data_IF_404460395947
#
_entry.id   IF_404460395947
#
_cell.length_a   1.000
_cell.length_b   1.000
_cell.length_c   1.000
_cell.angle_alpha   90.00
_cell.angle_beta   90.00
_cell.angle_gamma   90.00
#
_symmetry.space_group_name_H-M   'P 1'
#
loop_
_entity.id
_entity.type
_entity.pdbx_description
1 polymer ?
#
# COMPACT_ATOMS: atom_id res chain seq x y z
N UNK A 1 37.79 -45.04 54.50
CA UNK A 1 36.77 -44.40 53.36
C UNK A 1 35.26 -44.22 54.25
N UNK A 2 34.84 -43.05 55.09
CA UNK A 2 34.01 -43.35 55.75
C UNK A 2 32.28 -42.97 55.42
N UNK A 3 31.62 -43.98 55.63
CA UNK A 3 30.20 -43.79 55.07
C UNK A 3 29.52 -42.73 54.43
N UNK A 4 29.28 -41.68 55.77
CA UNK A 4 29.36 -40.47 55.77
C UNK A 4 29.95 -39.53 54.44
N UNK A 5 30.98 -39.73 53.93
CA UNK A 5 31.72 -39.22 52.18
C UNK A 5 31.07 -39.62 51.59
N UNK A 6 30.42 -40.96 51.30
CA UNK A 6 29.71 -41.92 50.32
C UNK A 6 28.58 -41.37 49.50
N UNK A 7 27.93 -41.09 51.58
CA UNK A 7 26.32 -40.73 51.08
C UNK A 7 26.75 -38.76 50.52
N UNK A 8 27.37 -38.05 51.31
CA UNK A 8 27.26 -37.16 50.73
C UNK A 8 27.91 -36.35 49.20
N UNK A 9 28.45 -37.20 48.46
CA UNK A 9 28.69 -37.28 47.27
C UNK A 9 27.75 -38.05 46.28
N UNK A 10 26.90 -38.87 46.32
CA UNK A 10 25.93 -39.57 46.16
C UNK A 10 24.45 -38.44 46.37
N UNK A 11 24.64 -37.89 46.77
CA UNK A 11 23.54 -36.45 46.93
C UNK A 11 24.42 -35.42 45.63
N UNK A 12 25.65 -34.97 46.21
CA UNK A 12 25.90 -34.19 45.19
C UNK A 12 25.44 -34.03 44.03
N UNK A 13 25.71 -35.44 43.40
CA UNK A 13 26.17 -36.33 42.21
C UNK A 13 23.99 -36.09 42.13
N UNK A 14 23.49 -36.29 42.88
CA UNK A 14 21.52 -36.45 42.70
C UNK A 14 21.26 -34.44 42.54
N UNK A 15 21.83 -33.89 42.85
CA UNK A 15 21.43 -32.69 43.04
C UNK A 15 22.32 -31.77 41.38
N UNK A 16 23.07 -32.25 41.24
CA UNK A 16 23.87 -32.05 39.73
C UNK A 16 23.24 -32.41 38.68
N UNK A 17 22.83 -33.72 39.02
CA UNK A 17 21.69 -34.36 37.39
C UNK A 17 20.43 -33.37 37.59
N UNK A 18 19.98 -33.31 38.50
CA UNK A 18 18.42 -32.72 38.55
C UNK A 18 18.92 -31.10 37.86
N UNK A 19 19.86 -30.52 38.08
CA UNK A 19 20.28 -29.14 37.85
C UNK A 19 20.48 -29.26 36.29
N UNK A 20 21.19 -30.20 35.87
CA UNK A 20 20.92 -30.74 34.55
C UNK A 20 20.40 -30.69 33.75
N UNK A 21 19.09 -31.62 34.11
CA UNK A 21 17.78 -31.79 33.62
C UNK A 21 17.39 -30.78 34.06
N UNK A 22 17.13 -29.83 34.74
CA UNK A 22 16.80 -28.20 34.77
C UNK A 22 17.14 -27.38 33.62
N UNK A 23 18.69 -27.21 33.48
CA UNK A 23 19.53 -26.88 32.44
C UNK A 23 19.14 -27.25 31.48
N UNK A 24 19.05 -28.47 30.66
CA UNK A 24 18.29 -28.98 29.20
C UNK A 24 17.17 -28.59 29.44
N UNK A 25 15.99 -29.03 30.29
CA UNK A 25 14.80 -28.66 29.82
C UNK A 25 14.71 -27.14 29.72
N UNK A 26 15.30 -26.69 30.30
CA UNK A 26 15.49 -24.86 30.01
C UNK A 26 15.52 -24.24 28.41
N UNK A 27 16.97 -25.31 28.16
CA UNK A 27 17.55 -25.06 27.03
C UNK A 27 16.56 -25.39 26.02
N UNK A 28 16.14 -26.43 25.60
CA UNK A 28 15.34 -27.40 24.50
C UNK A 28 13.80 -26.84 24.37
N UNK A 29 13.66 -25.96 25.49
CA UNK A 29 12.24 -25.05 25.21
C UNK A 29 12.35 -23.99 24.43
N UNK A 30 13.99 -23.76 24.10
CA UNK A 30 13.71 -23.10 22.72
C UNK A 30 13.34 -23.80 21.21
N UNK A 31 12.49 -23.93 20.87
CA UNK A 31 12.19 -24.52 19.61
C UNK A 31 12.51 -23.73 18.31
N UNK A 32 13.75 -24.12 18.19
CA UNK A 32 14.63 -23.73 17.01
C UNK A 32 13.93 -24.06 15.73
N UNK A 33 13.19 -24.93 15.52
CA UNK A 33 12.28 -25.00 14.47
C UNK A 33 11.00 -24.09 14.11
N UNK A 34 10.25 -23.70 15.26
CA UNK A 34 9.31 -22.41 15.31
C UNK A 34 9.89 -21.23 15.42
N UNK A 35 11.13 -20.56 15.28
CA UNK A 35 12.19 -19.62 15.66
C UNK A 35 12.50 -19.44 14.30
N UNK A 36 12.98 -21.09 13.20
CA UNK A 36 13.15 -20.95 12.13
C UNK A 36 11.77 -20.37 10.87
N UNK A 37 10.96 -21.11 11.41
CA UNK A 37 9.60 -20.76 10.59
C UNK A 37 9.38 -19.27 10.87
N UNK A 38 9.02 -18.72 11.78
CA UNK A 38 9.08 -17.77 11.96
C UNK A 38 9.58 -16.28 11.48
N UNK A 39 11.19 -16.94 11.10
CA UNK A 39 12.07 -15.97 10.32
C UNK A 39 11.91 -16.16 9.27
N UNK A 40 11.44 -17.31 8.32
CA UNK A 40 11.10 -17.99 7.08
C UNK A 40 9.83 -17.06 6.39
N UNK A 41 8.62 -16.62 7.51
CA UNK A 41 7.14 -16.00 7.12
C UNK A 41 7.38 -14.08 7.35
N UNK A 42 8.69 -14.29 8.16
CA UNK A 42 8.75 -12.44 7.95
C UNK A 42 9.47 -12.27 6.80
N UNK A 43 10.54 -12.96 6.30
CA UNK A 43 11.17 -12.78 5.22
C UNK A 43 9.90 -12.72 3.70
N UNK A 44 9.30 -13.83 3.82
CA UNK A 44 8.47 -13.91 2.61
C UNK A 44 7.37 -12.72 2.92
N UNK A 45 6.89 -12.63 3.61
CA UNK A 45 6.29 -11.24 3.80
C UNK A 45 6.89 -10.00 3.80
N UNK A 46 8.17 -9.82 4.00
CA UNK A 46 8.91 -8.33 3.50
C UNK A 46 8.98 -9.06 2.07
N UNK A 47 9.37 -9.52 1.00
CA UNK A 47 9.28 -9.94 -0.27
C UNK A 47 8.06 -9.70 -0.97
N UNK A 48 6.58 -9.92 -0.31
CA UNK A 48 5.61 -9.70 -0.61
C UNK A 48 4.84 -7.96 -0.52
N UNK A 49 5.76 -7.39 0.63
CA UNK A 49 5.33 -6.33 0.63
C UNK A 49 6.26 -5.66 -0.38
N UNK A 50 7.58 -5.75 -0.66
CA UNK A 50 8.20 -5.25 -1.60
C UNK A 50 7.59 -5.29 -3.06
N UNK A 51 7.01 -6.08 -3.25
CA UNK A 51 5.96 -6.95 -4.36
C UNK A 51 4.85 -6.10 -4.56
N UNK A 52 4.09 -5.78 -3.32
CA UNK A 52 2.93 -4.91 -3.49
C UNK A 52 3.05 -3.96 -3.70
N UNK A 53 4.06 -2.68 -3.12
CA UNK A 53 4.49 -1.54 -3.47
C UNK A 53 4.96 -1.60 -4.69
N UNK A 54 5.92 -2.54 -5.37
CA UNK A 54 5.77 -2.20 -7.08
C UNK A 54 4.25 -2.37 -7.52
N UNK A 55 3.42 -3.22 -7.51
CA UNK A 55 2.35 -3.20 -7.85
C UNK A 55 1.47 -1.99 -7.70
N UNK A 56 1.84 -1.72 -6.79
CA UNK A 56 0.50 -0.19 -6.50
C UNK A 56 1.67 0.67 -7.21
N UNK A 57 2.63 0.97 -7.39
CA UNK A 57 3.15 2.04 -8.23
C UNK A 57 3.53 1.61 -9.63
N UNK A 58 3.10 0.18 -10.18
CA UNK A 58 2.92 0.03 -11.87
C UNK A 58 1.59 0.71 -11.81
N UNK A 59 0.70 0.73 -10.96
CA UNK A 59 -0.62 0.15 -11.52
C UNK A 59 -1.13 1.78 -11.17
N UNK A 60 -0.03 2.61 -10.31
CA UNK A 60 -0.39 4.30 -10.75
C UNK A 60 0.19 5.16 -11.95
N UNK A 61 1.46 4.77 -12.60
CA UNK A 61 1.88 4.58 -13.78
C UNK A 61 1.20 3.72 -15.07
N UNK A 62 -0.14 3.80 -15.11
CA UNK A 62 -0.64 2.45 -15.69
C UNK A 62 0.30 1.79 -16.80
N UNK A 63 0.81 1.44 -16.48
CA UNK A 63 2.03 0.23 -17.18
C UNK A 63 1.52 -0.98 -16.77
N UNK A 64 0.42 -1.05 -16.19
CA UNK A 64 -0.46 -2.68 -15.50
C UNK A 64 -1.82 -2.73 -15.55
N UNK A 65 -2.31 -3.84 -16.45
CA UNK A 65 -3.16 -4.38 -15.74
C UNK A 65 -3.45 -4.15 -14.29
N UNK A 66 -3.00 -3.60 -13.07
CA UNK A 66 -2.21 -3.60 -12.11
C UNK A 66 -3.26 -3.58 -11.13
N UNK A 67 -4.58 -3.44 -11.23
CA UNK A 67 -5.43 -4.01 -10.05
C UNK A 67 -5.65 -5.48 -10.14
N UNK A 68 -5.44 -6.57 -11.07
CA UNK A 68 -5.06 -7.61 -11.02
C UNK A 68 -4.13 -8.59 -10.01
N UNK A 69 -2.69 -7.84 -10.72
CA UNK A 69 -1.92 -7.84 -9.54
C UNK A 69 -1.90 -7.76 -8.13
N UNK A 70 -2.61 -6.97 -7.79
CA UNK A 70 -2.33 -6.05 -6.22
C UNK A 70 -3.25 -7.32 -5.90
N UNK A 71 -4.52 -7.76 -6.37
CA UNK A 71 -5.47 -8.71 -5.70
C UNK A 71 -4.72 -9.96 -6.14
N UNK A 72 -3.52 -10.70 -6.17
CA UNK A 72 -3.19 -11.82 -6.51
C UNK A 72 -2.00 -11.37 -5.15
N UNK A 73 -1.43 -11.17 -4.85
CA UNK A 73 -0.93 -11.06 -3.53
C UNK A 73 -1.25 -10.86 -2.48
N UNK A 74 -2.57 -10.03 -2.04
CA UNK A 74 -3.01 -9.74 -1.16
C UNK A 74 -3.26 -11.26 -0.64
N UNK A 75 -4.02 -12.25 -0.64
CA UNK A 75 -4.32 -13.70 -0.56
C UNK A 75 -2.95 -14.35 0.07
N UNK A 76 -1.40 -14.18 -0.35
CA UNK A 76 -0.44 -14.80 -0.14
C UNK A 76 0.06 -14.48 0.79
N UNK A 77 -0.21 -12.51 0.95
CA UNK A 77 0.32 -11.88 1.99
C UNK A 77 -0.34 -12.45 3.37
N UNK A 78 -1.96 -12.47 3.49
CA UNK A 78 -2.50 -13.27 4.51
C UNK A 78 -2.55 -14.53 4.59
N UNK A 79 -2.46 -15.38 4.29
CA UNK A 79 -1.92 -16.71 4.48
C UNK A 79 -0.83 -16.83 5.53
N UNK A 80 0.84 -15.64 4.88
CA UNK A 80 1.73 -15.80 5.44
C UNK A 80 1.66 -15.15 6.81
N UNK A 81 0.94 -13.93 7.19
CA UNK A 81 0.74 -13.49 8.61
C UNK A 81 -0.44 -14.38 8.98
N UNK A 82 -1.24 -14.96 8.87
CA UNK A 82 -1.89 -16.34 9.75
C UNK A 82 -0.68 -17.19 9.90
N UNK A 83 0.28 -17.82 9.06
CA UNK A 83 0.98 -18.54 9.34
C UNK A 83 2.24 -18.14 10.24
N UNK A 84 2.39 -16.92 10.72
CA UNK A 84 3.35 -16.06 11.04
C UNK A 84 2.57 -15.88 13.00
N UNK A 85 1.02 -15.59 13.05
CA UNK A 85 0.17 -15.81 14.12
C UNK A 85 0.24 -16.99 14.81
N UNK A 86 0.26 -18.23 13.90
CA UNK A 86 0.14 -19.34 14.93
C UNK A 86 1.09 -20.05 15.13
N UNK A 87 2.69 -19.55 14.30
CA UNK A 87 3.75 -20.36 15.28
C UNK A 87 4.24 -18.94 15.83
N UNK A 88 4.04 -17.58 16.32
CA UNK A 88 4.09 -16.67 17.15
C UNK A 88 2.88 -17.39 18.77
N UNK A 89 1.99 -17.83 18.10
CA UNK A 89 0.95 -18.09 19.53
C UNK A 89 1.46 -18.96 20.10
N UNK A 90 2.72 -19.54 19.76
CA UNK A 90 3.34 -21.08 20.66
C UNK A 90 4.45 -20.27 21.17
N UNK A 91 4.99 -18.73 21.24
CA UNK A 91 5.52 -18.34 22.17
C UNK A 91 4.82 -17.37 23.07
N UNK A 92 5.19 -17.39 24.58
CA UNK A 92 5.06 -17.11 25.45
C UNK A 92 5.37 -15.81 25.93
N UNK A 93 6.19 -14.83 24.85
CA UNK A 93 6.87 -13.91 24.99
C UNK A 93 5.41 -12.94 24.88
N UNK A 94 5.15 -12.01 26.26
CA UNK A 94 4.21 -11.21 25.43
C UNK A 94 4.86 -9.80 24.77
N UNK A 95 6.30 -9.26 24.37
CA UNK A 95 6.52 -8.45 23.64
C UNK A 95 6.26 -8.85 22.33
N UNK A 96 6.46 -10.03 21.97
CA UNK A 96 6.59 -10.86 20.45
C UNK A 96 5.20 -10.50 20.36
N UNK A 97 4.21 -11.03 20.89
CA UNK A 97 2.61 -10.74 20.44
C UNK A 97 2.33 -9.40 20.61
N UNK A 98 2.69 -8.41 21.53
CA UNK A 98 3.03 -7.29 21.31
C UNK A 98 3.20 -6.55 19.81
N UNK A 99 4.26 -6.67 19.11
CA UNK A 99 4.60 -6.62 18.17
C UNK A 99 3.37 -7.36 17.15
N UNK A 100 3.40 -8.68 17.23
CA UNK A 100 2.91 -9.48 16.15
C UNK A 100 1.55 -8.27 15.98
N UNK A 101 0.81 -7.58 16.84
CA UNK A 101 -0.35 -7.29 16.76
C UNK A 101 -0.19 -6.20 16.41
N UNK A 102 0.71 -4.77 16.60
CA UNK A 102 1.03 -3.90 16.12
C UNK A 102 1.09 -3.89 14.36
N UNK A 103 1.88 -5.09 13.68
CA UNK A 103 1.90 -5.53 12.54
C UNK A 103 0.97 -6.06 11.75
N UNK A 104 -0.01 -6.82 12.21
CA UNK A 104 -0.91 -6.36 12.12
C UNK A 104 -2.13 -5.89 11.75
N UNK A 105 -2.25 -4.58 12.53
CA UNK A 105 -2.58 -3.21 12.38
C UNK A 105 -2.12 -2.33 11.26
N UNK A 106 -0.73 -2.56 11.13
CA UNK A 106 -0.23 -1.60 10.05
C UNK A 106 -0.35 -2.55 8.95
N UNK A 107 -0.58 -3.81 8.63
CA UNK A 107 -1.05 -4.32 7.73
C UNK A 107 -2.50 -4.44 6.70
N UNK A 108 -3.32 -4.20 8.25
CA UNK A 108 -5.02 -3.88 7.88
C UNK A 108 -5.24 -2.24 7.58
N UNK A 109 -4.59 -1.55 7.79
CA UNK A 109 -4.85 -0.47 7.75
C UNK A 109 -3.82 -0.01 6.00
N UNK A 110 -2.65 -0.59 5.55
CA UNK A 110 -2.50 -0.66 4.51
C UNK A 110 -3.46 -1.69 3.24
N UNK A 111 -3.95 -2.54 3.48
CA UNK A 111 -5.16 -2.90 3.06
C UNK A 111 -6.24 -2.21 2.38
N UNK A 112 -6.49 -1.08 3.82
CA UNK A 112 -7.50 -0.07 3.73
C UNK A 112 -7.30 0.83 2.56
N UNK A 113 -5.72 1.23 3.08
CA UNK A 113 -5.40 2.80 1.87
C UNK A 113 -5.21 2.31 0.37
N UNK A 114 -4.69 1.03 0.05
CA UNK A 114 -4.91 0.37 -1.26
C UNK A 114 -6.05 -0.14 -1.70
N UNK A 115 -7.18 -0.74 -0.89
CA UNK A 115 -8.23 -0.10 -1.15
C UNK A 115 -8.71 1.11 -1.61
N UNK A 116 -8.67 2.15 -0.97
CA UNK A 116 -8.56 3.95 -1.57
C UNK A 116 -8.31 3.73 -2.41
N UNK A 117 -6.51 3.46 -2.35
CA UNK A 117 -6.03 3.99 -3.93
C UNK A 117 -6.74 3.27 -5.42
N UNK A 118 -7.09 1.87 -5.66
CA UNK A 118 -7.64 1.36 -6.53
C UNK A 118 -9.25 1.78 -7.00
N UNK A 119 -9.84 2.49 -5.84
CA UNK A 119 -11.00 3.01 -6.25
C UNK A 119 -10.92 4.86 -7.23
N UNK A 120 -9.83 5.17 -6.61
CA UNK A 120 -9.53 6.35 -6.65
C UNK A 120 -9.09 6.94 -7.68
N UNK A 121 -7.88 5.07 -8.36
CA UNK A 121 -6.88 5.32 -9.49
C UNK A 121 -7.73 4.75 -10.79
N UNK A 122 -8.86 3.91 -10.36
CA UNK A 122 -9.74 3.54 -11.61
C UNK A 122 -10.84 4.88 -11.89
N UNK A 123 -11.02 6.05 -11.04
CA UNK A 123 -11.99 6.99 -11.20
C UNK A 123 -10.96 7.85 -12.01
N UNK A 124 -10.04 8.03 -11.68
CA UNK A 124 -9.39 8.60 -12.54
C UNK A 124 -9.03 8.35 -13.93
N UNK A 125 -8.40 7.42 -13.94
CA UNK A 125 -8.45 6.62 -15.61
C UNK A 125 -9.48 6.82 -16.18
N UNK A 126 -10.82 6.49 -15.80
CA UNK A 126 -12.03 6.60 -16.64
C UNK A 126 -11.93 8.01 -16.61
N UNK A 127 -11.31 9.15 -15.95
CA UNK A 127 -12.11 10.62 -16.02
C UNK A 127 -10.79 10.87 -17.12
N UNK A 128 -9.72 10.42 -17.05
CA UNK A 128 -8.45 10.76 -18.24
C UNK A 128 -8.95 10.18 -19.04
N UNK A 129 -9.76 9.17 -19.22
CA UNK A 129 -10.05 8.80 -21.03
C UNK A 129 -10.73 9.43 -21.58
N UNK A 130 -12.51 9.93 -21.00
CA UNK A 130 -13.02 10.79 -21.02
C UNK A 130 -13.29 12.36 -21.49
N UNK A 131 -11.71 12.64 -20.81
CA UNK A 131 -11.16 14.66 -20.98
C UNK A 131 -11.25 14.53 -22.36
N UNK A 132 -10.27 13.79 -23.35
CA UNK A 132 -10.16 14.38 -24.87
C UNK A 132 -11.18 14.16 -25.53
N UNK A 133 -12.35 13.37 -25.09
CA UNK A 133 -13.88 13.39 -25.78
C UNK A 133 -14.96 14.88 -25.52
N UNK A 134 -14.15 15.32 -24.08
CA UNK A 134 -15.28 16.34 -23.83
C UNK A 134 -14.56 17.30 -23.95
N UNK A 135 -13.07 17.89 -23.68
CA UNK A 135 -12.79 19.08 -24.37
C UNK A 135 -12.90 19.40 -25.92
N UNK A 136 -12.99 18.21 -26.72
CA UNK A 136 -13.33 17.91 -28.40
C UNK A 136 -14.58 18.21 -28.44
N UNK A 137 -15.96 17.64 -27.58
CA UNK A 137 -17.62 18.10 -27.80
C UNK A 137 -17.52 19.42 -27.50
N UNK A 138 -16.82 20.24 -26.48
CA UNK A 138 -16.54 21.16 -26.11
C UNK A 138 -16.45 22.34 -26.96
N UNK A 139 -14.83 21.79 -27.91
CA UNK A 139 -14.67 22.76 -28.94
C UNK A 139 -15.60 23.42 -29.90
N UNK A 140 -16.20 21.98 -30.31
CA UNK A 140 -17.14 21.64 -31.62
C UNK A 140 -18.53 22.73 -31.23
N UNK A 141 -18.78 22.57 -29.36
CA UNK A 141 -19.57 23.39 -29.40
C UNK A 141 -19.48 25.04 -29.76
N UNK A 142 -18.28 24.86 -29.24
CA UNK A 142 -17.97 26.65 -29.05
C UNK A 142 -17.75 27.23 -30.68
N UNK A 143 -17.23 26.02 -31.68
CA UNK A 143 -17.33 26.57 -33.35
C UNK A 143 -18.51 26.88 -33.98
N UNK A 144 -20.03 25.68 -33.31
CA UNK A 144 -21.13 26.02 -33.54
C UNK A 144 -22.14 27.31 -33.20
N UNK A 145 -21.36 27.89 -32.26
CA UNK A 145 -22.17 29.62 -31.73
C UNK A 145 -21.13 30.30 -32.29
N UNK A 146 -20.37 30.17 -33.27
CA UNK A 146 -19.11 30.90 -33.70
C UNK A 146 -19.89 30.93 -35.29
N UNK A 147 -20.57 30.51 -35.61
CA UNK A 147 -21.07 30.72 -37.41
C UNK A 147 -21.04 31.69 -38.14
N UNK A 148 -19.61 31.72 -38.84
CA UNK A 148 -19.02 32.47 -40.07
C UNK A 148 -18.52 33.80 -39.47
N UNK A 149 -18.34 33.74 -38.19
CA UNK A 149 -17.03 35.30 -37.76
C UNK A 149 -16.07 34.76 -37.33
N UNK A 150 -14.67 35.46 -38.12
CA UNK A 150 -13.58 34.73 -36.96
C UNK A 150 -13.54 34.48 -35.61
N UNK A 151 -13.10 33.33 -34.99
CA UNK A 151 -12.78 32.94 -33.88
C UNK A 151 -12.87 34.36 -32.76
N UNK A 152 -13.60 34.92 -31.75
CA UNK A 152 -13.24 35.73 -31.04
C UNK A 152 -12.25 35.42 -29.71
N UNK A 153 -11.70 36.51 -29.00
CA UNK A 153 -10.49 36.20 -28.48
C UNK A 153 -10.63 35.35 -27.33
N UNK A 154 -12.14 35.46 -27.04
CA UNK A 154 -12.29 34.19 -25.72
C UNK A 154 -12.58 33.35 -26.15
N UNK A 155 -12.77 32.48 -27.70
CA UNK A 155 -13.08 31.37 -27.67
C UNK A 155 -11.53 30.63 -27.55
N UNK A 156 -10.40 31.46 -28.30
CA UNK A 156 -8.88 31.43 -28.40
C UNK A 156 -8.20 31.02 -26.96
N UNK A 157 -8.72 32.23 -26.08
CA UNK A 157 -8.65 31.98 -24.73
C UNK A 157 -8.89 30.57 -24.16
N UNK A 158 -10.29 30.11 -24.31
CA UNK A 158 -10.86 29.20 -23.71
C UNK A 158 -10.19 28.17 -23.97
N UNK A 159 -9.95 28.05 -25.54
CA UNK A 159 -8.72 26.64 -25.86
C UNK A 159 -7.61 26.57 -25.33
N UNK A 160 -6.56 27.26 -25.20
CA UNK A 160 -5.77 27.64 -24.41
C UNK A 160 -5.97 27.19 -23.37
N UNK A 161 -6.69 27.71 -22.13
CA UNK A 161 -6.89 27.43 -20.71
C UNK A 161 -7.45 26.10 -20.89
N UNK A 162 -7.97 25.49 -21.82
CA UNK A 162 -8.19 24.17 -21.95
C UNK A 162 -7.12 23.22 -21.82
N UNK A 163 -5.93 23.47 -22.75
CA UNK A 163 -4.98 22.86 -23.03
C UNK A 163 -3.97 23.05 -21.69
N UNK A 164 -3.87 24.04 -21.36
CA UNK A 164 -3.25 24.09 -19.85
C UNK A 164 -3.65 23.17 -19.30
N UNK A 165 -5.28 23.14 -18.75
CA UNK A 165 -5.20 22.60 -17.76
C UNK A 165 -5.21 20.80 -18.10
N UNK A 166 -5.48 20.28 -19.13
CA UNK A 166 -5.12 19.09 -19.98
C UNK A 166 -3.55 18.89 -19.34
N UNK A 167 -2.53 19.63 -19.76
CA UNK A 167 -1.05 19.25 -19.87
C UNK A 167 -0.64 19.44 -18.08
N UNK A 168 -1.66 20.45 -17.13
CA UNK A 168 -1.73 20.12 -15.61
C UNK A 168 -2.15 19.11 -15.05
N UNK A 169 -3.06 18.46 -15.65
CA UNK A 169 -3.66 17.28 -15.29
C UNK A 169 -2.88 16.13 -15.82
N UNK A 170 -2.47 15.90 -16.68
CA UNK A 170 -1.17 14.87 -16.94
C UNK A 170 -0.14 14.94 -16.30
N UNK A 171 0.43 16.09 -15.98
CA UNK A 171 1.80 16.56 -15.22
C UNK A 171 1.27 16.10 -13.68
N UNK A 172 0.17 16.10 -13.60
CA UNK A 172 0.03 15.82 -11.81
C UNK A 172 -0.56 14.46 -11.70
N UNK A 173 -0.61 13.63 -12.74
CA UNK A 173 -0.97 11.97 -12.51
C UNK A 173 0.31 11.39 -12.81
N UNK A 174 1.44 12.35 -13.43
CA UNK A 174 3.14 11.59 -13.08
C UNK A 174 3.40 12.00 -11.89
N UNK A 175 3.50 13.20 -11.32
CA UNK A 175 3.98 13.74 -10.38
C UNK A 175 3.53 14.83 -9.51
N UNK A 176 2.40 14.02 -8.88
CA UNK A 176 1.58 15.10 -7.81
C UNK A 176 2.27 15.81 -6.76
N UNK A 177 1.92 17.11 -6.81
CA UNK A 177 2.83 17.96 -6.20
C UNK A 177 1.35 19.43 -6.05
N UNK A 178 1.20 18.73 -4.40
CA UNK A 178 0.19 20.09 -3.87
C UNK A 178 -0.27 21.46 -4.77
N UNK A 179 0.94 22.08 -5.03
CA UNK A 179 0.59 23.21 -5.98
C UNK A 179 0.04 23.01 -7.10
N UNK A 180 0.46 22.15 -8.01
CA UNK A 180 0.06 21.44 -9.01
C UNK A 180 -1.63 21.48 -9.20
N UNK A 181 -1.91 20.74 -7.93
CA UNK A 181 -3.20 20.32 -7.58
C UNK A 181 -4.05 21.57 -7.45
N UNK A 182 -3.53 22.96 -6.47
CA UNK A 182 -4.53 23.97 -6.44
C UNK A 182 -4.75 24.57 -7.66
N UNK A 183 -3.79 24.65 -8.45
CA UNK A 183 -3.98 25.62 -9.79
C UNK A 183 -4.59 24.81 -11.12
N UNK A 184 -4.88 23.27 -11.08
CA UNK A 184 -5.95 22.77 -11.65
C UNK A 184 -7.05 23.06 -11.18
N UNK A 185 -7.47 22.79 -9.61
CA UNK A 185 -8.62 23.49 -8.82
C UNK A 185 -8.97 24.74 -9.62
N UNK A 186 -7.94 26.19 -9.80
CA UNK A 186 -8.39 27.67 -9.81
C UNK A 186 -8.67 27.58 -11.71
N UNK A 187 -7.64 26.52 -12.67
CA UNK A 187 -8.28 26.70 -14.17
C UNK A 187 -9.12 25.94 -13.81
N UNK A 188 -9.99 25.07 -13.64
CA UNK A 188 -10.85 24.12 -13.74
C UNK A 188 -12.13 25.40 -13.45
N UNK A 189 -12.18 25.76 -12.53
CA UNK A 189 -12.99 26.93 -11.76
C UNK A 189 -13.18 28.33 -12.86
N UNK A 190 -12.28 28.70 -13.48
CA UNK A 190 -11.69 29.32 -14.55
C UNK A 190 -12.88 28.81 -15.89
N UNK A 191 -12.59 28.25 -16.31
CA UNK A 191 -12.98 27.60 -17.53
C UNK A 191 -14.35 27.73 -16.96
N UNK A 192 -14.85 26.69 -16.10
CA UNK A 192 -16.34 26.73 -15.60
C UNK A 192 -17.12 27.94 -16.11
N UNK A 193 -16.41 29.04 -15.26
CA UNK A 193 -16.77 30.89 -15.07
C UNK A 193 -17.08 30.78 -16.74
N UNK A 194 -16.34 31.15 -17.19
CA UNK A 194 -16.34 31.25 -18.76
C UNK A 194 -17.08 30.52 -19.78
N UNK A 195 -17.59 28.84 -19.14
CA UNK A 195 -18.69 28.50 -20.00
C UNK A 195 -19.82 28.51 -19.23
N UNK A 196 -19.94 29.20 -18.28
CA UNK A 196 -21.35 29.97 -18.18
C UNK A 196 -21.66 31.14 -18.56
N UNK A 197 -20.71 31.79 -18.90
CA UNK A 197 -21.02 33.20 -19.89
C UNK A 197 -21.52 33.10 -21.41
N UNK A 198 -21.24 31.87 -21.59
CA UNK A 198 -21.93 31.28 -23.21
C UNK A 198 -22.97 30.34 -22.98
N UNK A 199 -23.86 29.97 -22.09
CA UNK A 199 -25.03 29.71 -21.95
C UNK A 199 -25.72 30.67 -22.16
N UNK A 200 -27.12 30.66 -23.08
CA UNK A 200 -28.03 31.71 -22.87
C UNK A 200 -29.01 30.94 -22.03
#
# INVERSE_FOLDING_TARGET
MSIRRRSALVGLLVVLALLLVFLFSRTTAVDLGAQNRVMLNLRELEKLDAEWNANILRARIGLDTGARSLDSTLPRMQQVERNLGAALFMTHAAATRAAYLRMQGAFQEKQRLVGQFKGGNALLRESLALLPSSITEMKTELTGIEGALAPSRTVLALDDALNALLADILRFNLAPDPALGARIENSLGTVLVQKAAFSP
#
